data_IF_230910332045
#
_entry.id   IF_230910332045
#
_cell.length_a   1.000
_cell.length_b   1.000
_cell.length_c   1.000
_cell.angle_alpha   90.00
_cell.angle_beta   90.00
_cell.angle_gamma   90.00
#
_symmetry.space_group_name_H-M   'P 1'
#
loop_
_entity.id
_entity.type
_entity.pdbx_description
1 polymer ?
#
# COMPACT_ATOMS: atom_id res chain seq x y z
N UNK A 1 46.35 59.52 -5.92
CA UNK A 1 47.03 58.11 -5.81
C UNK A 1 45.68 57.25 -5.82
N UNK A 2 45.23 56.12 -6.20
CA UNK A 2 44.05 55.91 -6.21
C UNK A 2 43.34 55.25 -4.64
N UNK A 3 42.09 55.45 -4.39
CA UNK A 3 40.95 54.62 -3.76
C UNK A 3 41.01 52.85 -3.99
N UNK A 4 41.51 51.79 -3.31
CA UNK A 4 41.28 50.73 -3.25
C UNK A 4 39.81 50.55 -2.97
N UNK A 5 38.57 49.70 -3.49
CA UNK A 5 37.39 49.40 -2.76
C UNK A 5 37.49 47.80 -1.97
N UNK A 6 37.28 47.91 -1.16
CA UNK A 6 37.25 46.25 -0.43
C UNK A 6 36.36 45.47 -0.83
N UNK A 7 36.51 44.31 -1.13
CA UNK A 7 35.57 43.53 -1.48
C UNK A 7 34.51 42.98 -0.74
N UNK A 8 33.18 43.03 -0.86
CA UNK A 8 32.14 43.00 -0.21
C UNK A 8 31.88 41.12 -0.53
N UNK A 9 31.75 40.68 1.00
CA UNK A 9 31.85 39.28 1.18
C UNK A 9 30.30 38.85 1.22
N UNK A 10 29.61 38.47 -0.48
CA UNK A 10 28.27 37.89 0.23
C UNK A 10 28.17 36.97 0.62
N UNK A 11 27.61 36.83 1.66
CA UNK A 11 27.16 35.48 2.70
C UNK A 11 26.12 34.42 2.08
N UNK A 12 26.35 33.49 1.24
CA UNK A 12 25.34 32.95 0.57
C UNK A 12 24.90 32.43 1.79
N UNK A 13 23.68 32.63 2.69
CA UNK A 13 22.59 31.30 3.13
C UNK A 13 22.15 30.56 2.16
N UNK A 14 22.46 29.31 2.04
CA UNK A 14 22.34 28.12 1.80
C UNK A 14 21.45 27.84 2.76
N UNK A 15 19.61 28.09 2.52
CA UNK A 15 18.54 27.67 3.15
C UNK A 15 19.00 26.01 2.62
N UNK A 16 18.88 25.02 3.65
CA UNK A 16 18.70 23.52 2.83
C UNK A 16 17.19 23.64 3.11
N UNK A 17 16.47 23.25 2.65
CA UNK A 17 14.74 22.83 2.15
C UNK A 17 15.05 21.18 2.77
N UNK A 18 15.45 21.00 3.67
CA UNK A 18 15.38 20.06 4.56
C UNK A 18 13.60 19.58 4.23
N UNK A 19 13.39 18.69 3.40
CA UNK A 19 12.31 18.46 2.84
C UNK A 19 11.58 17.40 4.15
N UNK A 20 10.97 17.38 4.95
CA UNK A 20 10.37 16.90 6.21
C UNK A 20 9.74 15.23 4.95
N UNK A 21 11.24 14.16 5.58
CA UNK A 21 10.24 12.90 4.55
C UNK A 21 8.78 12.31 5.76
N UNK A 22 7.81 12.64 4.84
CA UNK A 22 6.27 12.11 5.17
C UNK A 22 6.63 10.65 5.22
N UNK A 23 5.76 10.10 6.57
CA UNK A 23 5.58 8.44 6.62
C UNK A 23 4.43 8.26 5.83
N UNK A 24 4.88 7.46 5.11
CA UNK A 24 3.70 6.97 3.94
C UNK A 24 3.23 5.38 4.78
N UNK A 25 2.11 5.75 4.77
CA UNK A 25 1.21 4.97 5.54
C UNK A 25 1.20 3.52 4.42
N UNK A 26 1.22 2.65 4.88
CA UNK A 26 1.55 1.28 3.69
C UNK A 26 0.53 0.37 4.82
N UNK A 27 -0.35 -0.05 3.74
CA UNK A 27 -1.13 -1.33 4.58
C UNK A 27 -0.60 -2.51 4.01
N UNK A 28 -0.59 -3.55 4.95
CA UNK A 28 -0.06 -5.18 4.01
C UNK A 28 -1.47 -5.85 4.68
N UNK A 29 -0.94 -7.43 3.99
CA UNK A 29 -1.44 -8.20 4.23
C UNK A 29 -1.12 -9.56 3.33
N UNK A 30 -1.22 -10.65 3.96
CA UNK A 30 -1.33 -12.53 3.16
C UNK A 30 -2.70 -12.76 3.10
N UNK A 31 -2.90 -13.57 2.01
CA UNK A 31 -3.96 -14.59 1.39
C UNK A 31 -3.84 -15.31 1.25
N UNK A 32 -4.48 -15.93 1.95
CA UNK A 32 -4.79 -17.52 2.38
C UNK A 32 -5.75 -18.46 2.00
N UNK A 33 -6.42 -19.77 1.96
CA UNK A 33 -7.42 -20.34 1.97
C UNK A 33 -7.91 -20.37 3.78
N UNK A 34 -6.88 -20.53 4.56
CA UNK A 34 -6.96 -20.78 6.28
C UNK A 34 -7.51 -19.61 6.62
N UNK A 35 -7.30 -18.17 6.43
CA UNK A 35 -8.00 -17.19 6.72
C UNK A 35 -9.13 -16.81 5.97
N UNK A 36 -9.68 -17.80 4.66
CA UNK A 36 -10.80 -17.58 4.30
C UNK A 36 -11.75 -18.52 4.66
N UNK A 37 -11.32 -19.69 5.39
CA UNK A 37 -11.69 -20.43 6.16
C UNK A 37 -12.25 -21.82 4.98
N UNK A 38 -11.22 -22.06 4.08
CA UNK A 38 -11.63 -22.58 2.88
C UNK A 38 -10.13 -23.93 3.07
N UNK A 39 -10.31 -24.63 2.47
CA UNK A 39 -9.06 -26.10 2.20
C UNK A 39 -8.09 -25.62 1.02
N UNK A 40 -8.04 -24.22 0.34
CA UNK A 40 -7.07 -24.14 -0.33
C UNK A 40 -5.86 -24.00 0.02
N UNK A 41 -4.99 -24.65 -0.63
CA UNK A 41 -3.03 -24.37 -0.80
C UNK A 41 -3.02 -22.79 -1.59
N UNK A 42 -3.56 -22.41 -2.35
CA UNK A 42 -3.36 -20.43 -2.92
C UNK A 42 -3.11 -19.63 -1.74
N UNK A 43 -1.78 -19.49 -2.40
CA UNK A 43 -1.48 -17.86 -1.22
C UNK A 43 -1.46 -16.64 -2.30
N UNK A 44 -1.45 -15.38 -1.32
CA UNK A 44 -1.23 -14.10 -2.02
C UNK A 44 -0.90 -12.95 -1.03
N UNK A 45 -0.61 -12.11 -2.04
CA UNK A 45 -0.21 -10.92 -0.76
C UNK A 45 -1.05 -9.35 -1.59
N UNK A 46 -1.24 -8.57 -0.16
CA UNK A 46 -2.02 -6.83 -0.80
C UNK A 46 -0.94 -6.09 -0.31
N UNK A 47 -0.65 -5.22 -0.76
CA UNK A 47 0.22 -3.95 0.01
C UNK A 47 -0.61 -2.61 -0.64
N UNK A 48 -1.01 -2.16 -0.17
CA UNK A 48 -1.44 -0.57 -0.19
C UNK A 48 -0.69 1.02 0.36
N UNK A 49 -0.93 1.45 -0.16
CA UNK A 49 -0.09 2.51 0.20
C UNK A 49 -1.17 3.81 -0.12
N UNK A 50 -1.13 4.54 1.11
CA UNK A 50 -1.95 5.46 1.34
C UNK A 50 -1.48 7.37 1.42
N UNK A 51 -2.02 8.01 0.42
CA UNK A 51 -1.17 8.89 -0.11
C UNK A 51 -2.04 9.93 1.03
N UNK A 52 -0.23 11.12 0.85
CA UNK A 52 -0.71 12.21 2.24
C UNK A 52 -2.04 12.68 2.68
N UNK A 53 -3.11 13.17 1.27
CA UNK A 53 -3.90 13.89 1.23
C UNK A 53 -5.34 12.76 1.76
N UNK A 54 -5.11 11.85 2.21
CA UNK A 54 -5.91 9.89 2.75
C UNK A 54 -7.03 10.30 1.67
N UNK A 55 -7.05 10.57 0.45
CA UNK A 55 -8.07 10.60 -0.47
C UNK A 55 -8.11 9.38 -1.32
N UNK A 56 -6.73 8.64 -1.53
CA UNK A 56 -6.84 7.40 -2.50
C UNK A 56 -5.57 6.41 -1.96
N UNK A 57 -5.55 5.16 -2.02
CA UNK A 57 -4.40 4.37 -2.01
C UNK A 57 -4.26 3.48 -3.54
N UNK A 58 -2.64 3.86 -3.75
CA UNK A 58 -1.99 2.57 -4.53
C UNK A 58 -1.96 1.32 -4.29
N UNK A 59 -2.12 0.00 -4.71
CA UNK A 59 -2.50 -0.99 -4.16
C UNK A 59 -1.93 -1.69 -5.28
N UNK A 60 -1.37 -3.10 -4.98
CA UNK A 60 -0.28 -4.05 -5.61
C UNK A 60 -1.36 -5.61 -4.79
N UNK A 61 -2.12 -6.55 -5.77
CA UNK A 61 -2.27 -7.59 -5.16
C UNK A 61 -1.62 -8.38 -6.19
N UNK A 62 -1.15 -9.78 -5.23
CA UNK A 62 -0.43 -11.03 -6.17
C UNK A 62 -1.25 -12.24 -5.41
N UNK A 63 -1.42 -13.02 -6.30
CA UNK A 63 -2.14 -14.74 -5.81
C UNK A 63 -1.67 -15.38 -6.48
N UNK A 64 -1.12 -16.65 -6.04
CA UNK A 64 -0.92 -18.51 -6.90
C UNK A 64 -1.92 -19.20 -6.30
N UNK A 65 -1.33 -20.07 -7.36
CA UNK A 65 -2.31 -21.64 -7.14
C UNK A 65 -3.66 -21.64 -6.34
N UNK A 66 -4.80 -21.49 -7.11
CA UNK A 66 -6.14 -21.28 -6.62
C UNK A 66 -6.34 -22.56 -7.27
N UNK A 67 -7.40 -22.88 -6.44
CA UNK A 67 -7.77 -24.46 -6.92
C UNK A 67 -8.48 -24.43 -7.97
N UNK A 68 -8.78 -23.55 -8.66
CA UNK A 68 -10.23 -22.98 -9.79
C UNK A 68 -9.35 -22.16 -10.74
N UNK A 69 -10.56 -21.80 -11.56
CA UNK A 69 -10.36 -20.49 -12.27
C UNK A 69 -11.01 -19.40 -11.86
N UNK A 70 -10.32 -18.04 -11.54
CA UNK A 70 -10.33 -16.86 -10.94
C UNK A 70 -11.88 -16.28 -11.32
N UNK A 71 -13.06 -15.98 -10.35
CA UNK A 71 -14.03 -15.90 -11.05
C UNK A 71 -14.13 -14.31 -9.99
N UNK A 72 -13.44 -14.18 -9.75
CA UNK A 72 -13.71 -12.40 -9.02
C UNK A 72 -12.39 -12.08 -7.88
N UNK A 73 -12.79 -10.80 -7.64
CA UNK A 73 -11.30 -10.44 -6.81
C UNK A 73 -11.74 -9.14 -5.96
N UNK A 74 -11.97 -8.70 -4.77
CA UNK A 74 -12.43 -7.60 -4.13
C UNK A 74 -11.71 -7.45 -2.57
N UNK A 75 -11.78 -5.57 -2.34
CA UNK A 75 -12.20 -5.45 -0.89
C UNK A 75 -13.49 -4.99 -0.44
N UNK A 76 -13.19 -5.84 0.86
CA UNK A 76 -14.45 -5.77 1.58
C UNK A 76 -13.74 -5.37 3.05
N UNK A 77 -15.33 -4.52 3.76
CA UNK A 77 -14.90 -4.41 4.92
C UNK A 77 -15.50 -5.54 6.18
N UNK A 78 -15.58 -6.20 7.03
CA UNK A 78 -16.04 -6.06 8.36
C UNK A 78 -15.01 -6.80 9.22
N UNK A 79 -15.69 -7.14 10.65
CA UNK A 79 -14.46 -7.18 11.45
C UNK A 79 -13.81 -8.78 11.23
N UNK A 80 -12.45 -9.23 11.72
CA UNK A 80 -11.59 -10.02 11.05
C UNK A 80 -12.45 -10.97 11.56
N UNK A 81 -12.74 -12.29 10.20
CA UNK A 81 -13.24 -13.57 10.41
C UNK A 81 -14.46 -13.27 9.81
N UNK A 82 -15.61 -12.01 9.66
CA UNK A 82 -16.87 -11.71 9.78
C UNK A 82 -16.66 -11.90 7.66
N UNK A 83 -18.07 -11.95 7.18
CA UNK A 83 -18.01 -11.61 5.66
C UNK A 83 -18.54 -10.06 6.15
N UNK A 84 -18.52 -9.63 4.74
CA UNK A 84 -18.85 -8.13 4.49
C UNK A 84 -19.39 -7.58 2.95
N UNK A 85 -20.22 -6.36 3.05
CA UNK A 85 -19.99 -5.92 1.91
C UNK A 85 -18.77 -5.95 0.68
N UNK A 86 -19.20 -5.43 -0.17
CA UNK A 86 -17.70 -5.00 -1.03
C UNK A 86 -17.86 -3.42 -1.26
N UNK A 87 -16.45 -3.17 -1.22
CA UNK A 87 -15.39 -1.72 -1.06
C UNK A 87 -15.66 -1.32 -2.36
N UNK A 88 -14.88 -2.13 -3.03
CA UNK A 88 -13.88 -2.19 -4.62
C UNK A 88 -14.06 -3.57 -5.26
N UNK A 89 -14.56 -3.88 -6.05
CA UNK A 89 -14.34 -4.44 -7.47
C UNK A 89 -12.86 -4.27 -8.28
N UNK A 90 -12.11 -5.77 -8.01
CA UNK A 90 -10.38 -5.77 -8.76
C UNK A 90 -11.17 -6.93 -10.40
N UNK A 91 -9.73 -6.15 -11.35
CA UNK A 91 -9.93 -6.69 -12.52
C UNK A 91 -9.81 -8.20 -12.31
N UNK A 92 -10.10 -9.35 -13.14
CA UNK A 92 -9.48 -10.80 -13.23
C UNK A 92 -8.27 -10.41 -13.82
N UNK A 93 -6.99 -11.94 -13.05
CA UNK A 93 -5.93 -12.26 -13.67
C UNK A 93 -4.86 -10.92 -12.75
N UNK A 94 -3.53 -11.70 -13.68
CA UNK A 94 -2.74 -10.59 -12.70
C UNK A 94 -2.12 -9.83 -13.82
N UNK A 95 -1.44 -8.58 -13.78
CA UNK A 95 -1.09 -7.95 -12.30
C UNK A 95 -2.58 -7.50 -12.40
N UNK A 96 -2.82 -6.69 -10.53
CA UNK A 96 -4.05 -6.71 -9.78
C UNK A 96 -3.12 -5.38 -9.71
N UNK A 97 -2.62 -4.28 -10.22
CA UNK A 97 -1.92 -2.74 -9.81
C UNK A 97 -3.18 -1.80 -9.92
N UNK A 98 -3.85 -1.24 -9.17
CA UNK A 98 -4.10 0.17 -9.59
C UNK A 98 -4.49 1.31 -8.72
N UNK A 99 -4.99 2.42 -8.88
CA UNK A 99 -5.31 3.10 -7.45
C UNK A 99 -7.04 2.84 -7.17
N UNK A 100 -7.55 3.08 -5.83
CA UNK A 100 -8.67 3.39 -5.28
C UNK A 100 -8.32 4.59 -4.68
N UNK A 101 -9.77 5.31 -5.47
CA UNK A 101 -10.33 6.43 -4.57
C UNK A 101 -11.22 6.18 -3.54
N UNK A 102 -10.75 7.04 -2.34
CA UNK A 102 -10.92 6.67 -0.97
C UNK A 102 -12.10 7.47 -0.30
N UNK A 103 -13.32 7.18 -0.50
CA UNK A 103 -14.48 8.24 0.33
C UNK A 103 -14.25 8.18 1.80
N UNK A 104 -14.98 9.06 2.31
CA UNK A 104 -15.01 9.48 4.05
C UNK A 104 -15.05 7.94 4.68
N UNK A 105 -15.93 7.04 4.01
CA UNK A 105 -16.12 5.83 4.68
C UNK A 105 -15.07 4.66 4.46
N UNK A 106 -14.54 4.85 3.06
CA UNK A 106 -13.64 3.74 3.05
C UNK A 106 -12.42 3.83 3.80
N UNK A 107 -12.07 4.73 4.14
CA UNK A 107 -10.66 5.62 4.57
C UNK A 107 -11.27 5.22 6.52
N UNK A 108 -12.32 5.52 6.85
CA UNK A 108 -12.54 4.89 8.25
C UNK A 108 -12.63 3.59 8.15
N UNK A 109 -12.69 2.64 7.49
CA UNK A 109 -12.80 1.21 7.21
C UNK A 109 -11.65 0.73 7.41
N UNK A 110 -10.32 1.53 6.50
CA UNK A 110 -8.92 1.56 6.49
C UNK A 110 -8.17 1.44 7.47
N UNK A 111 -8.62 2.76 8.30
CA UNK A 111 -8.01 2.95 8.93
C UNK A 111 -8.24 1.94 10.60
N UNK A 112 -9.66 1.56 10.60
CA UNK A 112 -10.13 0.83 11.62
C UNK A 112 -9.41 -0.44 11.47
N UNK A 113 -9.12 -0.71 10.51
CA UNK A 113 -8.60 -2.49 10.03
C UNK A 113 -9.42 -2.80 9.36
N UNK A 114 -10.55 -2.73 9.73
CA UNK A 114 -11.64 -3.78 8.97
C UNK A 114 -11.65 -4.01 7.75
N UNK A 115 -10.84 -3.42 6.43
CA UNK A 115 -10.73 -3.88 5.22
C UNK A 115 -10.12 -5.30 4.84
N UNK A 116 -10.43 -5.78 4.02
CA UNK A 116 -9.80 -7.10 3.79
C UNK A 116 -9.77 -7.06 2.72
N UNK A 117 -9.15 -8.47 1.70
CA UNK A 117 -8.81 -8.49 0.06
C UNK A 117 -9.50 -10.00 -0.09
N UNK A 118 -10.50 -10.62 -0.83
CA UNK A 118 -10.91 -11.75 -1.14
C UNK A 118 -10.92 -11.64 -2.34
N UNK A 119 -10.31 -12.95 -2.56
CA UNK A 119 -10.17 -13.70 -4.19
C UNK A 119 -10.64 -14.95 -4.27
N UNK A 120 -11.81 -15.26 -5.53
CA UNK A 120 -12.55 -15.89 -5.43
C UNK A 120 -12.17 -16.74 -6.93
N UNK A 121 -12.79 -17.93 -6.90
CA UNK A 121 -12.66 -19.34 -7.68
C UNK A 121 -14.13 -20.34 -8.15
N UNK A 122 -14.00 -20.41 -9.08
CA UNK A 122 -15.28 -21.69 -9.46
C UNK A 122 -15.40 -22.63 -8.41
N UNK A 123 -14.24 -22.85 -7.71
CA UNK A 123 -13.91 -24.29 -6.71
C UNK A 123 -14.81 -23.59 -5.04
N UNK A 124 -14.24 -22.31 -5.56
CA UNK A 124 -14.78 -21.88 -3.74
C UNK A 124 -15.42 -20.31 -4.06
N UNK A 125 -16.60 -20.17 -4.54
CA UNK A 125 -17.49 -18.96 -5.20
C UNK A 125 -17.82 -18.22 -4.01
N UNK A 126 -17.69 -18.47 -2.46
CA UNK A 126 -17.78 -17.32 -1.47
C UNK A 126 -16.63 -16.60 -1.09
N UNK A 127 -15.48 -17.24 -1.78
CA UNK A 127 -14.18 -16.63 -1.50
C UNK A 127 -13.10 -17.51 -1.03
N UNK A 128 -11.93 -18.03 -1.99
CA UNK A 128 -10.93 -18.75 -1.97
C UNK A 128 -9.88 -18.53 -1.02
N UNK A 129 -9.42 -17.34 -1.37
CA UNK A 129 -8.32 -16.89 -0.26
C UNK A 129 -8.51 -15.52 0.44
N UNK A 130 -8.28 -14.90 1.54
CA UNK A 130 -8.88 -13.97 2.19
C UNK A 130 -7.15 -13.59 3.14
N UNK A 131 -7.18 -11.92 2.94
CA UNK A 131 -5.93 -11.18 3.90
C UNK A 131 -6.76 -10.14 4.43
N UNK A 132 -6.81 -10.14 5.78
CA UNK A 132 -7.29 -8.20 7.21
C UNK A 132 -6.44 -8.05 6.39
N UNK A 133 -6.02 -6.71 5.99
CA UNK A 133 -4.89 -5.14 6.17
C UNK A 133 -4.55 -4.88 7.27
N UNK A 134 -3.35 -4.97 7.83
CA UNK A 134 -3.12 -4.01 8.60
C UNK A 134 -1.86 -3.16 8.51
N UNK A 135 -1.90 -2.41 9.44
CA UNK A 135 -0.76 -0.84 8.66
C UNK A 135 0.42 -1.77 9.17
N UNK A 136 1.24 -1.48 8.27
CA UNK A 136 2.50 -1.43 8.21
C UNK A 136 3.54 -0.42 8.70
N UNK A 137 3.54 0.05 9.54
CA UNK A 137 5.16 1.35 9.06
C UNK A 137 6.55 0.75 8.61
N UNK A 138 6.44 1.26 7.45
CA UNK A 138 7.79 1.25 7.24
C UNK A 138 8.06 2.78 7.06
N UNK A 139 9.52 2.50 7.35
CA UNK A 139 9.80 4.00 7.83
C UNK A 139 10.68 4.50 6.06
N UNK A 140 9.69 5.18 5.57
CA UNK A 140 10.71 5.69 4.00
C UNK A 140 11.43 6.25 5.29
N UNK A 141 13.08 6.12 5.19
CA UNK A 141 14.59 6.10 5.24
C UNK A 141 14.35 7.22 3.97
N UNK A 142 14.18 8.68 4.22
CA UNK A 142 14.25 9.79 3.35
C UNK A 142 15.88 9.45 2.29
N UNK A 143 15.69 8.98 1.09
CA UNK A 143 16.82 8.47 0.37
C UNK A 143 17.75 9.50 0.73
N UNK A 144 18.73 9.55 1.44
CA UNK A 144 20.04 10.36 1.20
C UNK A 144 21.10 10.18 0.29
N UNK A 145 21.48 10.92 -0.37
CA UNK A 145 22.59 10.92 -1.15
C UNK A 145 23.93 10.19 -0.50
N UNK A 146 23.55 9.99 0.80
CA UNK A 146 24.74 8.89 1.74
C UNK A 146 24.14 7.90 1.54
N UNK A 147 23.22 7.34 1.55
CA UNK A 147 22.58 5.66 1.43
C UNK A 147 22.58 5.29 0.51
N UNK A 148 22.46 6.25 -0.89
CA UNK A 148 22.41 6.00 -2.35
C UNK A 148 24.03 5.49 -2.40
N UNK A 149 24.78 6.43 -1.78
CA UNK A 149 26.13 6.19 -2.22
C UNK A 149 27.03 4.69 -1.29
N UNK A 150 26.26 4.45 -0.70
CA UNK A 150 26.27 3.48 0.09
C UNK A 150 26.13 1.60 -0.39
N UNK A 151 25.05 1.77 -1.48
CA UNK A 151 24.98 0.90 -2.27
C UNK A 151 25.62 0.09 -3.58
N UNK A 152 26.19 1.47 -3.24
CA UNK A 152 27.63 1.13 -5.14
C UNK A 152 29.25 0.81 -4.39
N UNK A 153 29.51 0.60 -3.09
CA UNK A 153 30.81 0.07 -2.91
C UNK A 153 31.27 -1.64 -2.98
#
# INVERSE_FOLDING_TARGET
MRSVPAPAAFLAVLTLCVGAAAAETVYITQLDGATAGTASNGLGTATLILNDEKTAVAYDVDFQDLSGVETGAHFHYAEPGSPGPRLLTLNLGLPKIGVWELDAFDLAQLEAGLVFVMIHSDVYPGGELRGNLTSGVVASEAASWGGVKALFR
#
